data_IF_044314533356
#
_entry.id   IF_044314533356
#
_cell.length_a   1.000
_cell.length_b   1.000
_cell.length_c   1.000
_cell.angle_alpha   90.00
_cell.angle_beta   90.00
_cell.angle_gamma   90.00
#
_symmetry.space_group_name_H-M   'P 1'
#
loop_
_entity.id
_entity.type
_entity.pdbx_description
1 polymer ?
#
# COMPACT_ATOMS: atom_id res chain seq x y z
N UNK A 1 -8.03 42.53 -1.07
CA UNK A 1 -8.34 41.72 -1.51
C UNK A 1 -7.60 41.52 -3.07
N UNK A 2 -7.02 43.01 -3.69
CA UNK A 2 -6.58 42.97 -5.00
C UNK A 2 -5.06 42.87 -5.19
N UNK A 3 -4.55 43.08 -4.33
CA UNK A 3 -3.05 43.03 -3.82
C UNK A 3 -2.58 42.04 -3.56
N UNK A 4 -3.09 41.38 -2.76
CA UNK A 4 -3.12 39.84 -2.09
C UNK A 4 -3.47 39.22 -3.03
N UNK A 5 -4.48 39.21 -3.87
CA UNK A 5 -3.82 37.99 -4.75
C UNK A 5 -2.93 38.58 -5.82
N UNK A 6 -3.01 39.48 -6.39
CA UNK A 6 -1.68 39.97 -7.34
C UNK A 6 -0.32 39.51 -6.59
N UNK A 7 -0.12 39.40 -5.28
CA UNK A 7 1.01 38.76 -4.57
C UNK A 7 0.89 37.31 -4.42
N UNK A 8 -0.60 36.28 -4.32
CA UNK A 8 0.12 35.13 -4.63
C UNK A 8 0.42 35.12 -5.90
N UNK A 9 -0.43 35.42 -6.70
CA UNK A 9 -0.18 35.23 -8.47
C UNK A 9 1.39 35.21 -8.73
N UNK A 10 2.29 36.29 -8.19
CA UNK A 10 3.52 36.87 -8.57
C UNK A 10 4.65 35.21 -7.64
N UNK A 11 4.23 35.52 -6.68
CA UNK A 11 4.16 34.23 -6.18
C UNK A 11 4.66 32.90 -6.38
N UNK A 12 3.29 31.97 -7.00
CA UNK A 12 2.84 30.63 -8.19
C UNK A 12 3.90 30.80 -8.76
N UNK A 13 4.27 32.23 -9.63
CA UNK A 13 4.88 32.76 -10.89
C UNK A 13 6.10 32.19 -10.92
N UNK A 14 6.95 32.34 -9.80
CA UNK A 14 8.27 32.18 -9.14
C UNK A 14 8.38 31.10 -8.60
N UNK A 15 7.62 30.10 -8.24
CA UNK A 15 7.36 28.89 -7.70
C UNK A 15 7.20 27.89 -9.14
N UNK A 16 6.83 28.49 -10.37
CA UNK A 16 6.37 27.69 -11.44
C UNK A 16 7.93 27.96 -11.87
N UNK A 17 8.52 29.21 -11.61
CA UNK A 17 9.68 29.45 -12.93
C UNK A 17 10.76 28.53 -12.00
N UNK A 18 11.31 28.34 -10.32
CA UNK A 18 12.29 27.14 -9.90
C UNK A 18 11.96 25.78 -10.34
N UNK A 19 10.57 25.93 -10.23
CA UNK A 19 10.23 24.18 -10.52
C UNK A 19 10.63 23.36 -12.26
N UNK A 20 10.33 24.58 -12.92
CA UNK A 20 10.35 24.30 -14.26
C UNK A 20 11.09 23.24 -14.64
N UNK A 21 12.22 23.21 -14.51
CA UNK A 21 13.47 21.83 -14.96
C UNK A 21 12.10 20.61 -14.48
N UNK A 22 11.81 20.36 -13.60
CA UNK A 22 11.19 19.08 -12.81
C UNK A 22 10.07 18.53 -13.42
N UNK A 23 9.32 19.61 -14.23
CA UNK A 23 8.05 19.48 -15.27
C UNK A 23 8.63 18.37 -16.77
N UNK A 24 7.91 17.37 -16.97
CA UNK A 24 8.90 16.74 -17.93
C UNK A 24 7.36 16.14 -18.29
N UNK A 25 7.63 15.04 -19.82
CA UNK A 25 6.43 14.47 -20.15
C UNK A 25 6.25 13.25 -19.45
N UNK A 26 5.91 12.75 -18.26
CA UNK A 26 6.13 12.08 -17.48
C UNK A 26 5.94 10.20 -18.58
N UNK A 27 4.97 10.24 -18.97
CA UNK A 27 4.74 9.09 -20.32
C UNK A 27 5.87 8.29 -21.09
N UNK A 28 6.52 9.57 -21.62
CA UNK A 28 7.88 9.69 -22.43
C UNK A 28 8.69 8.92 -21.32
N UNK A 29 9.02 9.93 -20.39
CA UNK A 29 10.18 9.54 -19.21
C UNK A 29 10.01 8.20 -19.24
N UNK A 30 8.76 7.60 -18.51
CA UNK A 30 8.86 6.30 -17.72
C UNK A 30 8.70 5.65 -18.74
N UNK A 31 8.44 5.45 -20.02
CA UNK A 31 8.44 4.51 -21.08
C UNK A 31 9.98 4.25 -21.71
N UNK A 32 10.59 5.48 -21.56
CA UNK A 32 11.81 5.26 -21.73
C UNK A 32 13.11 4.59 -20.83
N UNK A 33 12.58 4.81 -19.85
CA UNK A 33 13.07 3.87 -18.54
C UNK A 33 12.84 2.63 -18.83
N UNK A 34 11.79 1.96 -19.20
CA UNK A 34 11.51 0.68 -19.27
C UNK A 34 12.23 0.01 -20.65
N UNK A 35 12.34 1.00 -21.72
CA UNK A 35 12.91 0.82 -22.77
C UNK A 35 14.42 0.40 -22.67
N UNK A 36 15.12 1.08 -22.09
CA UNK A 36 16.51 1.33 -21.40
C UNK A 36 16.24 0.47 -20.07
N UNK A 37 15.40 -0.66 -20.14
CA UNK A 37 15.56 -1.80 -19.00
C UNK A 37 15.95 -1.44 -17.68
N UNK A 38 15.55 -0.20 -17.10
CA UNK A 38 15.54 -0.01 -16.20
C UNK A 38 14.16 0.06 -14.90
N UNK A 39 14.80 -0.46 -13.57
CA UNK A 39 13.40 -0.74 -12.76
C UNK A 39 12.59 0.46 -12.72
N UNK A 40 11.31 0.45 -12.70
CA UNK A 40 10.57 1.41 -12.49
C UNK A 40 9.95 1.10 -11.56
N UNK A 41 9.54 2.20 -10.30
CA UNK A 41 8.49 1.81 -8.83
C UNK A 41 7.59 2.25 -8.91
N UNK A 42 6.69 2.52 -9.06
CA UNK A 42 5.27 3.33 -9.28
C UNK A 42 4.47 3.19 -7.52
N UNK A 43 4.58 4.29 -7.19
CA UNK A 43 3.71 4.35 -5.57
C UNK A 43 2.90 4.95 -5.93
N UNK A 44 1.37 3.81 -5.84
CA UNK A 44 0.05 4.64 -5.61
C UNK A 44 -0.02 5.22 -4.24
N UNK A 45 -1.23 5.91 -3.84
CA UNK A 45 -1.82 6.64 -2.96
C UNK A 45 -3.18 6.22 -2.05
N UNK A 46 -3.21 6.39 -0.90
CA UNK A 46 -4.61 6.07 -0.14
C UNK A 46 -4.32 4.02 0.13
N UNK A 47 -5.87 3.73 -0.60
CA UNK A 47 -5.84 2.43 -0.81
C UNK A 47 -7.20 2.02 -1.79
N UNK A 48 -7.13 0.47 -2.08
CA UNK A 48 -8.67 0.80 -3.10
C UNK A 48 -9.73 1.23 -2.90
N UNK A 49 -10.33 0.63 -1.41
CA UNK A 49 -11.40 1.10 -1.09
C UNK A 49 -12.21 2.58 -0.69
N UNK A 50 -10.84 2.95 -0.96
CA UNK A 50 -11.21 4.75 -0.81
C UNK A 50 -10.87 5.31 -2.68
N UNK A 51 -10.83 4.33 -3.96
CA UNK A 51 -11.23 4.67 -5.11
C UNK A 51 -12.37 5.32 -5.40
N UNK A 52 -12.54 6.58 -6.28
CA UNK A 52 -14.02 6.86 -6.87
C UNK A 52 -14.70 6.10 -7.57
N UNK A 53 -14.23 4.76 -8.49
CA UNK A 53 -14.67 3.90 -9.16
C UNK A 53 -14.97 3.13 -7.75
N UNK A 54 -14.20 2.71 -7.05
CA UNK A 54 -14.76 0.85 -6.73
C UNK A 54 -14.59 0.92 -5.36
N UNK A 55 -14.43 2.41 -4.65
CA UNK A 55 -14.75 2.41 -3.08
C UNK A 55 -15.74 2.38 -2.78
N UNK A 56 -16.20 3.14 -1.77
CA UNK A 56 -17.38 2.77 -0.61
C UNK A 56 -18.19 4.42 -1.05
N UNK A 57 -18.38 4.52 -2.08
CA UNK A 57 -19.22 6.08 -2.03
C UNK A 57 -20.37 6.46 -1.62
N UNK A 58 -20.34 7.56 -0.85
CA UNK A 58 -19.78 8.75 -1.08
C UNK A 58 -18.11 9.37 -0.46
N UNK A 59 -18.11 8.00 0.31
CA UNK A 59 -16.55 8.03 1.24
C UNK A 59 -15.27 7.68 0.91
N UNK A 60 -15.27 8.35 -0.17
CA UNK A 60 -14.16 7.79 -1.43
C UNK A 60 -12.99 9.47 -1.55
N UNK A 61 -11.99 8.83 -2.23
CA UNK A 61 -11.06 10.06 -2.61
C UNK A 61 -11.47 10.21 -3.72
N UNK A 62 -10.63 11.57 -4.52
CA UNK A 62 -11.29 12.31 -5.89
C UNK A 62 -10.23 11.57 -6.91
N UNK A 63 -9.78 10.54 -7.03
CA UNK A 63 -9.45 9.83 -8.16
C UNK A 63 -9.67 8.20 -8.09
N UNK A 64 -9.16 7.43 -9.03
CA UNK A 64 -8.88 6.07 -9.10
C UNK A 64 -7.62 6.11 -8.12
N UNK A 65 -7.64 5.33 -7.17
CA UNK A 65 -6.20 4.66 -6.41
C UNK A 65 -6.15 3.26 -6.66
N UNK A 66 -6.61 2.01 -7.73
CA UNK A 66 -6.09 1.05 -7.89
C UNK A 66 -4.60 0.95 -8.93
N UNK A 67 -4.46 -0.04 -8.96
CA UNK A 67 -2.66 -0.16 -9.97
C UNK A 67 -3.33 0.31 -11.50
N UNK A 68 -4.81 -0.23 -12.11
CA UNK A 68 -5.27 0.56 -13.45
C UNK A 68 -5.18 1.72 -13.47
N UNK A 69 -5.76 2.99 -12.23
CA UNK A 69 -6.16 3.90 -12.65
C UNK A 69 -4.78 4.67 -12.02
N UNK A 70 -3.89 4.34 -11.74
CA UNK A 70 -1.94 4.57 -11.47
C UNK A 70 -1.38 4.57 -12.86
N UNK A 71 -1.94 2.90 -13.12
CA UNK A 71 -0.96 3.14 -14.47
C UNK A 71 -1.19 4.28 -15.63
N UNK A 72 -3.02 4.85 -15.76
CA UNK A 72 -3.31 5.76 -16.60
C UNK A 72 -2.81 6.99 -16.14
N UNK A 73 -2.41 7.33 -14.81
CA UNK A 73 -1.68 8.46 -14.35
C UNK A 73 -0.69 9.07 -14.86
N UNK A 74 0.32 8.01 -15.08
CA UNK A 74 1.41 7.71 -15.23
C UNK A 74 1.85 7.57 -16.69
N UNK A 75 0.42 7.49 -17.83
CA UNK A 75 0.71 7.16 -18.99
C UNK A 75 1.42 5.35 -19.48
N UNK A 76 1.16 4.35 -18.49
CA UNK A 76 1.20 3.45 -18.65
C UNK A 76 0.31 2.44 -19.07
N UNK A 77 0.52 1.49 -20.32
CA UNK A 77 -0.27 0.47 -20.63
C UNK A 77 -0.38 -0.49 -20.06
N UNK A 78 -1.06 -1.62 -19.73
CA UNK A 78 -1.54 -2.44 -18.87
C UNK A 78 -0.32 -3.41 -18.65
N UNK A 79 0.17 -3.88 -19.87
CA UNK A 79 1.30 -4.93 -20.26
C UNK A 79 2.53 -4.24 -19.73
N UNK A 80 3.03 -3.28 -19.55
CA UNK A 80 4.11 -2.60 -19.18
C UNK A 80 4.18 -3.05 -17.37
N UNK A 81 3.69 -3.28 -17.09
CA UNK A 81 3.73 -4.32 -15.46
C UNK A 81 3.86 -5.51 -15.71
N UNK A 82 5.12 -5.57 -14.93
CA UNK A 82 6.07 -6.98 -14.07
C UNK A 82 4.83 -7.40 -13.25
N UNK A 83 4.84 -6.75 -11.88
CA UNK A 83 3.90 -6.96 -10.45
C UNK A 83 3.61 -6.10 -10.44
N UNK A 84 2.73 -6.58 -9.40
CA UNK A 84 1.52 -5.42 -8.44
C UNK A 84 1.47 -5.84 -7.17
N UNK A 85 2.55 -4.85 -6.09
CA UNK A 85 2.40 -5.36 -4.72
C UNK A 85 1.14 -4.75 -4.46
N UNK A 86 0.20 -5.53 -3.59
CA UNK A 86 -0.82 -4.87 -3.03
C UNK A 86 0.07 -4.77 -1.35
N UNK A 87 -0.35 -3.31 -0.33
CA UNK A 87 0.13 -3.28 0.88
C UNK A 87 -1.02 -3.37 1.99
N UNK A 88 -0.98 -4.42 2.79
CA UNK A 88 -1.67 -4.05 3.95
C UNK A 88 -1.36 -3.65 5.18
N UNK A 89 -2.05 -3.33 5.96
CA UNK A 89 -1.78 -3.52 7.69
C UNK A 89 -2.19 -4.66 8.17
N UNK A 90 -1.74 -4.78 9.22
CA UNK A 90 -2.04 -6.38 9.95
C UNK A 90 -3.64 -6.46 10.30
N UNK A 91 -3.96 -5.19 10.38
CA UNK A 91 -5.32 -4.41 10.92
C UNK A 91 -5.94 -3.41 9.98
N UNK A 92 -7.60 -3.43 9.75
CA UNK A 92 -7.75 -2.18 9.17
C UNK A 92 -7.91 -0.95 9.95
N UNK A 93 -7.52 0.37 9.65
CA UNK A 93 -8.10 1.88 9.77
C UNK A 93 -8.51 2.49 9.01
N UNK A 94 -9.50 3.36 9.19
CA UNK A 94 -10.14 4.48 8.39
C UNK A 94 -10.40 5.76 8.79
N UNK A 95 -9.71 6.98 8.13
CA UNK A 95 -10.52 7.95 8.97
C UNK A 95 -11.78 8.26 8.40
N UNK A 96 -12.02 9.07 9.09
CA UNK A 96 -14.22 9.69 8.96
C UNK A 96 -14.89 8.44 8.83
N UNK A 97 -15.66 9.05 8.61
CA UNK A 97 -17.12 8.14 8.27
C UNK A 97 -16.88 7.58 7.13
N UNK A 98 -18.37 5.96 6.66
CA UNK A 98 -18.11 5.22 6.00
C UNK A 98 -18.51 4.20 6.32
N UNK A 99 -18.65 2.86 5.54
CA UNK A 99 -19.07 1.53 6.32
C UNK A 99 -17.22 1.17 7.22
N UNK A 100 -17.64 0.28 8.07
CA UNK A 100 -16.12 -0.43 8.79
C UNK A 100 -17.04 -1.59 9.49
N UNK A 101 -16.19 -3.12 8.88
CA UNK A 101 -16.97 -4.26 9.45
C UNK A 101 -16.84 -4.15 10.35
N UNK A 102 -17.22 -5.26 12.16
CA UNK A 102 -16.35 -5.39 12.66
C UNK A 102 -15.45 -4.13 13.37
N UNK A 103 -16.16 -2.93 13.60
CA UNK A 103 -15.42 -1.76 14.21
C UNK A 103 -15.11 -2.13 15.52
N UNK A 104 -13.82 -1.76 16.18
CA UNK A 104 -13.68 -2.13 17.37
C UNK A 104 -14.26 -0.20 18.28
N UNK A 105 -14.28 -0.62 19.11
CA UNK A 105 -14.83 0.85 20.33
C UNK A 105 -13.50 1.49 20.29
N UNK A 106 -13.49 2.68 21.21
CA UNK A 106 -12.54 3.41 21.19
C UNK A 106 -11.63 2.67 22.59
N UNK A 107 -12.11 2.04 23.07
CA UNK A 107 -11.32 1.18 24.48
C UNK A 107 -11.17 0.22 23.99
N UNK A 108 -11.65 -0.60 23.12
CA UNK A 108 -10.96 -2.09 22.48
C UNK A 108 -9.93 -1.46 21.57
N UNK A 109 -9.67 -0.27 21.05
CA UNK A 109 -8.95 0.21 19.73
C UNK A 109 -7.57 0.31 20.63
N UNK A 110 -7.34 1.06 22.41
CA UNK A 110 -6.89 1.25 23.08
C UNK A 110 -6.07 0.25 23.55
N UNK A 111 -6.99 -0.48 24.07
CA UNK A 111 -6.29 -1.82 24.46
C UNK A 111 -5.33 -2.57 23.88
N UNK A 112 -5.80 -3.15 22.76
CA UNK A 112 -4.95 -3.25 21.58
C UNK A 112 -3.14 -2.93 21.40
N UNK A 113 -3.53 -1.33 21.23
CA UNK A 113 -2.55 -0.67 21.06
C UNK A 113 -2.67 -0.07 19.42
N UNK A 114 -4.03 -0.44 19.23
CA UNK A 114 -4.32 0.22 17.52
C UNK A 114 -5.06 1.64 17.25
N UNK A 115 -4.63 2.73 18.06
CA UNK A 115 -5.04 3.46 18.47
C UNK A 115 -3.82 4.66 17.23
N UNK A 116 -4.41 5.34 16.34
CA UNK A 116 -3.64 5.62 15.20
C UNK A 116 -4.57 7.21 15.16
N UNK A 117 -3.63 8.07 14.88
CA UNK A 117 -3.79 9.57 14.38
C UNK A 117 -3.70 10.65 13.17
N UNK A 118 -4.32 10.81 12.26
CA UNK A 118 -3.62 11.53 11.09
C UNK A 118 -3.17 12.11 11.25
N UNK A 119 -2.11 12.22 10.29
CA UNK A 119 -0.24 12.88 10.27
C UNK A 119 -0.71 14.36 10.22
N UNK A 120 -1.91 14.68 9.40
CA UNK A 120 -2.03 16.22 9.01
C UNK A 120 -3.12 16.94 10.22
N UNK A 121 -4.17 16.39 10.12
CA UNK A 121 -5.06 16.36 11.03
C UNK A 121 -5.59 16.13 12.48
N UNK A 122 -4.96 15.41 12.93
CA UNK A 122 -4.53 14.71 13.96
C UNK A 122 -6.23 13.86 14.42
N UNK A 123 -6.96 14.01 13.31
CA UNK A 123 -8.01 12.77 13.60
C UNK A 123 -7.96 11.33 13.79
N UNK A 124 -8.28 10.97 15.24
CA UNK A 124 -8.47 9.34 15.65
C UNK A 124 -9.00 8.85 13.94
N UNK A 125 -8.51 7.65 14.12
CA UNK A 125 -8.22 6.55 13.08
C UNK A 125 -9.43 5.41 13.67
N UNK A 126 -10.52 5.39 13.25
CA UNK A 126 -11.50 3.59 13.34
C UNK A 126 -10.81 2.15 12.98
N UNK A 127 -10.50 1.81 14.17
CA UNK A 127 -9.92 0.38 14.01
C UNK A 127 -11.08 -0.71 13.66
N UNK A 128 -10.35 -1.83 13.08
CA UNK A 128 -11.08 -3.14 13.22
C UNK A 128 -10.25 -4.43 12.61
N UNK A 129 -10.41 -5.47 12.81
CA UNK A 129 -9.66 -7.04 12.56
C UNK A 129 -9.37 -6.71 11.11
N UNK A 130 -8.23 -7.45 10.68
CA UNK A 130 -8.36 -8.03 9.04
C UNK A 130 -9.51 -8.10 8.62
N UNK A 131 -9.93 -7.92 7.80
CA UNK A 131 -10.95 -8.37 7.10
C UNK A 131 -10.60 -8.87 5.47
N UNK A 132 -10.94 -10.14 5.19
CA UNK A 132 -10.28 -10.76 4.41
C UNK A 132 -11.11 -10.63 3.17
N UNK A 133 -12.54 -10.26 3.14
CA UNK A 133 -13.27 -10.16 2.27
C UNK A 133 -13.04 -8.78 1.29
N UNK A 134 -12.67 -7.88 2.56
CA UNK A 134 -12.52 -6.42 1.42
C UNK A 134 -10.71 -6.66 0.93
N UNK A 135 -9.92 -6.97 1.47
CA UNK A 135 -8.49 -7.93 0.89
C UNK A 135 -8.77 -8.21 -0.16
N UNK A 136 -9.71 -9.48 -0.05
CA UNK A 136 -9.89 -10.62 -1.27
C UNK A 136 -10.57 -9.24 -2.71
N UNK A 137 -11.17 -8.21 -2.46
CA UNK A 137 -11.74 -7.48 -3.37
C UNK A 137 -10.69 -6.68 -3.89
N UNK A 138 -9.55 -6.16 -2.77
CA UNK A 138 -8.84 -5.42 -3.57
C UNK A 138 -7.34 -6.02 -4.05
N UNK A 139 -7.53 -7.44 -3.94
CA UNK A 139 -6.74 -8.05 -4.68
C UNK A 139 -7.04 -8.31 -6.06
N UNK A 140 -8.51 -8.89 -6.22
CA UNK A 140 -8.87 -8.64 -7.52
C UNK A 140 -9.12 -7.66 -8.29
N UNK A 141 -9.19 -6.53 -7.59
CA UNK A 141 -9.38 -5.06 -8.32
C UNK A 141 -7.99 -4.51 -9.04
N UNK A 142 -6.79 -4.90 -8.34
CA UNK A 142 -5.73 -4.60 -8.82
C UNK A 142 -4.42 -5.66 -9.08
N UNK A 143 -5.01 -7.11 -9.46
CA UNK A 143 -4.43 -8.09 -9.99
C UNK A 143 -3.67 -8.26 -9.40
N UNK A 144 -3.46 -8.43 -8.37
CA UNK A 144 -1.84 -8.45 -6.94
C UNK A 144 -1.69 -9.48 -7.72
N UNK A 145 -0.38 -9.93 -7.40
CA UNK A 145 0.75 -10.55 -7.59
C UNK A 145 1.24 -10.80 -6.78
N UNK A 146 1.48 -10.10 -5.70
CA UNK A 146 2.27 -10.29 -4.35
C UNK A 146 2.08 -9.32 -3.12
N UNK A 147 2.14 -9.90 -1.95
CA UNK A 147 1.15 -8.94 -0.75
C UNK A 147 2.76 -8.04 -0.08
N UNK A 148 2.39 -7.36 0.53
CA UNK A 148 3.15 -6.39 2.04
C UNK A 148 2.38 -6.38 2.84
N UNK A 149 2.86 -7.14 4.61
CA UNK A 149 2.18 -6.50 5.42
C UNK A 149 3.26 -5.68 6.40
N UNK A 150 1.71 -4.74 5.98
CA UNK A 150 2.91 -3.46 7.82
C UNK A 150 2.21 -3.64 9.09
N UNK A 151 2.59 -2.82 10.28
CA UNK A 151 1.93 -2.94 11.31
C UNK A 151 2.19 -4.14 11.96
N UNK A 152 3.28 -5.18 11.57
CA UNK A 152 3.24 -6.30 12.18
C UNK A 152 3.48 -6.28 13.47
N UNK A 153 4.54 -5.59 14.03
CA UNK A 153 4.94 -4.98 15.07
C UNK A 153 3.63 -4.33 16.31
N UNK A 154 2.81 -3.73 15.45
CA UNK A 154 1.77 -3.53 16.20
C UNK A 154 0.31 -4.15 16.85
N UNK A 155 -0.03 -5.25 15.77
CA UNK A 155 -0.71 -6.10 16.25
C UNK A 155 0.09 -7.34 16.67
N UNK A 156 1.31 -7.42 17.14
CA UNK A 156 1.91 -8.60 17.47
C UNK A 156 3.15 -8.12 17.93
N UNK A 157 2.93 -7.09 19.59
CA UNK A 157 4.03 -6.67 20.06
C UNK A 157 6.03 -7.21 19.86
N UNK A 158 6.15 -8.72 20.03
CA UNK A 158 7.16 -9.15 20.05
C UNK A 158 7.66 -9.58 19.11
N UNK A 159 6.85 -9.08 17.57
CA UNK A 159 8.05 -9.10 16.40
C UNK A 159 8.36 -7.27 15.86
N UNK A 160 8.29 -6.41 17.37
CA UNK A 160 9.37 -5.68 16.93
C UNK A 160 10.76 -5.99 16.89
N UNK A 161 10.81 -4.91 15.88
CA UNK A 161 12.07 -4.81 14.85
C UNK A 161 12.69 -6.25 14.60
N UNK A 162 11.92 -7.01 14.40
CA UNK A 162 12.27 -8.91 13.80
C UNK A 162 12.62 -8.76 11.94
N UNK A 163 13.93 -8.88 11.64
CA UNK A 163 14.14 -8.89 10.75
C UNK A 163 14.70 -10.42 9.73
N UNK A 164 14.21 -11.26 10.67
CA UNK A 164 14.20 -12.92 9.89
C UNK A 164 12.41 -13.20 9.92
N UNK A 165 11.90 -13.95 8.97
CA UNK A 165 10.91 -14.58 8.96
C UNK A 165 10.24 -15.68 10.17
N UNK A 166 12.05 -16.71 9.98
CA UNK A 166 12.08 -17.45 11.61
C UNK A 166 11.88 -17.04 12.99
N UNK A 167 12.19 -15.82 13.23
CA UNK A 167 11.96 -15.30 14.24
C UNK A 167 11.24 -14.34 14.91
N UNK A 168 10.18 -14.47 13.80
CA UNK A 168 8.69 -14.31 14.29
C UNK A 168 7.84 -15.23 14.65
N UNK A 169 7.21 -14.47 15.78
CA UNK A 169 6.35 -15.66 16.75
C UNK A 169 5.46 -16.53 16.03
N UNK A 170 4.97 -17.68 16.77
CA UNK A 170 3.94 -18.90 16.02
C UNK A 170 2.95 -17.91 15.43
N UNK A 171 1.84 -17.48 16.52
CA UNK A 171 0.87 -16.73 15.79
C UNK A 171 1.26 -15.44 15.00
N UNK A 172 2.40 -14.69 14.86
CA UNK A 172 2.71 -14.11 13.48
C UNK A 172 2.63 -14.76 12.54
N UNK A 173 3.65 -16.05 12.24
CA UNK A 173 3.52 -16.76 10.88
C UNK A 173 2.60 -17.49 10.99
N UNK A 174 1.70 -17.65 11.81
CA UNK A 174 0.10 -18.26 11.56
C UNK A 174 -0.75 -17.41 10.89
N UNK A 175 -1.03 -15.88 11.26
CA UNK A 175 -1.27 -15.09 10.81
C UNK A 175 -1.26 -14.69 9.23
N UNK A 176 0.58 -14.73 9.38
CA UNK A 176 0.59 -14.58 7.55
C UNK A 176 -0.03 -15.79 6.52
N UNK A 177 0.66 -16.70 7.16
CA UNK A 177 0.23 -17.92 6.28
C UNK A 177 -1.47 -17.96 6.28
N UNK A 178 -2.47 -17.75 7.06
CA UNK A 178 -3.86 -17.54 7.26
C UNK A 178 -3.91 -16.62 5.98
N UNK A 179 -3.14 -15.68 5.72
CA UNK A 179 -3.42 -14.50 4.50
C UNK A 179 -3.21 -15.00 3.38
N UNK A 180 -2.20 -15.75 2.99
CA UNK A 180 -1.48 -16.16 1.77
C UNK A 180 -2.72 -17.38 1.25
N UNK A 181 -2.96 -18.34 2.11
CA UNK A 181 -4.22 -19.30 2.49
C UNK A 181 -5.51 -18.88 1.85
N UNK A 182 -5.44 -17.99 2.37
CA UNK A 182 -7.08 -17.26 2.08
C UNK A 182 -6.98 -16.85 0.46
N UNK A 183 -5.92 -15.75 0.20
CA UNK A 183 -5.78 -14.69 -0.46
C UNK A 183 -5.13 -15.06 -1.92
N UNK A 184 -4.56 -16.49 -1.73
CA UNK A 184 -3.71 -17.03 -2.85
C UNK A 184 -2.90 -16.01 -3.68
N UNK A 185 -2.03 -15.34 -2.73
CA UNK A 185 -1.15 -14.11 -3.28
C UNK A 185 -0.25 -14.42 -1.80
N UNK A 186 0.72 -14.53 -2.43
CA UNK A 186 2.52 -14.73 -1.42
C UNK A 186 2.38 -13.35 -0.82
N UNK A 187 2.74 -13.63 0.49
CA UNK A 187 3.00 -12.32 1.17
C UNK A 187 5.13 -12.37 1.64
N UNK A 188 5.24 -10.98 0.85
CA UNK A 188 6.81 -10.99 0.44
C UNK A 188 7.60 -10.29 0.63
N UNK A 189 6.36 -9.15 1.25
CA UNK A 189 7.07 -8.17 2.49
C UNK A 189 6.96 -7.78 4.06
N UNK A 190 6.78 -7.90 5.16
CA UNK A 190 6.77 -7.95 6.08
C UNK A 190 7.29 -6.54 7.02
N UNK A 191 6.46 -5.62 7.53
CA UNK A 191 7.17 -4.19 7.93
C UNK A 191 6.63 -4.70 9.71
N UNK A 192 7.90 -4.93 10.44
CA UNK A 192 7.63 -5.37 11.87
C UNK A 192 8.16 -3.72 12.70
N UNK A 193 8.34 -2.71 12.18
CA UNK A 193 8.49 -1.06 12.87
C UNK A 193 8.41 -0.64 11.39
N UNK A 194 8.86 0.93 12.50
CA UNK A 194 8.86 2.21 11.61
C UNK A 194 10.22 2.36 10.70
N UNK A 195 11.11 1.78 11.07
CA UNK A 195 12.47 2.15 10.05
C UNK A 195 12.43 1.33 8.71
N UNK A 196 13.26 1.56 8.07
CA UNK A 196 13.51 0.99 6.26
C UNK A 196 13.71 -0.70 6.88
N UNK A 197 15.06 -0.50 7.73
CA UNK A 197 15.46 -2.10 8.19
C UNK A 197 14.94 -2.56 9.17
N UNK A 198 13.21 -2.24 9.64
CA UNK A 198 12.33 -3.16 10.38
C UNK A 198 11.63 -4.01 9.11
N UNK A 199 12.14 -5.09 8.37
CA UNK A 199 11.44 -5.24 7.08
C UNK A 199 11.67 -6.70 6.90
N UNK A 200 11.17 -7.43 7.00
CA UNK A 200 11.17 -9.23 6.56
C UNK A 200 10.83 -9.02 5.35
N UNK A 201 12.37 -9.45 4.55
CA UNK A 201 12.09 -10.04 2.91
C UNK A 201 11.90 -11.28 2.76
N UNK A 202 11.01 -11.67 2.33
CA UNK A 202 10.73 -13.16 1.69
C UNK A 202 11.00 -13.48 0.21
N UNK A 203 11.44 -12.64 -0.17
CA UNK A 203 11.22 -12.94 -1.90
C UNK A 203 12.18 -13.58 -2.56
N UNK A 204 13.40 -13.74 -2.03
CA UNK A 204 14.38 -15.00 -2.16
C UNK A 204 13.63 -16.05 -2.01
N UNK A 205 12.83 -16.25 -0.68
CA UNK A 205 12.46 -17.53 -0.42
C UNK A 205 11.35 -18.63 -1.91
N UNK A 206 10.80 -17.51 -2.45
CA UNK A 206 9.71 -17.27 -3.29
C UNK A 206 10.36 -17.98 -4.95
N UNK A 207 11.39 -17.60 -5.26
CA UNK A 207 12.17 -17.72 -6.57
C UNK A 207 12.90 -19.27 -5.83
N UNK A 208 12.92 -19.66 -4.63
CA UNK A 208 13.43 -21.17 -4.79
C UNK A 208 12.25 -22.36 -4.70
N UNK A 209 11.02 -21.80 -4.35
CA UNK A 209 9.74 -23.03 -4.94
C UNK A 209 9.17 -23.07 -6.10
N UNK A 210 9.08 -22.09 -6.81
CA UNK A 210 9.00 -21.94 -7.94
C UNK A 210 10.14 -22.72 -9.06
N UNK A 211 11.24 -23.11 -8.85
CA UNK A 211 11.99 -23.59 -9.64
C UNK A 211 12.03 -24.83 -9.34
N UNK A 212 11.73 -25.46 -8.19
CA UNK A 212 11.50 -26.39 -7.66
C UNK A 212 10.33 -27.53 -8.43
N UNK A 213 9.14 -26.22 -9.07
CA UNK A 213 8.18 -27.35 -9.06
C UNK A 213 8.02 -27.21 -10.60
N UNK A 214 8.95 -26.34 -11.16
CA UNK A 214 9.15 -26.78 -12.81
C UNK A 214 10.25 -28.15 -13.27
N UNK A 215 10.62 -28.43 -12.35
CA UNK A 215 11.44 -29.56 -12.29
C UNK A 215 11.00 -30.69 -12.46
N UNK A 216 9.39 -31.11 -11.77
CA UNK A 216 8.76 -32.34 -11.94
C UNK A 216 7.81 -32.37 -13.08
N UNK A 217 7.75 -31.62 -13.87
CA UNK A 217 6.96 -31.46 -15.08
C UNK A 217 7.77 -31.28 -16.66
N UNK A 218 8.81 -32.48 -16.47
CA UNK A 218 9.84 -32.84 -17.53
C UNK A 218 9.84 -33.92 -17.41
#
# INVERSE_FOLDING_TARGET
ANAERAMRTLKMAKDIESLSSYVVDVPNEVNSALKDQKNVLIEGTQGTHLSLWHGTYPFVTSKDVTASGICADVGLGPKSVDEVMVVFKAYLTRVGTGPMANELSAEETEKKGWAEFGTVTGRPRRAAEFDFDLAQRAIMLNSATQLAITKLDVRFPECAGVKSFNDLTSEAKSFIKNIEEKLQVPVTLIGTGPLVDDTVDVRSCLLYTSDAADDLTR
#
